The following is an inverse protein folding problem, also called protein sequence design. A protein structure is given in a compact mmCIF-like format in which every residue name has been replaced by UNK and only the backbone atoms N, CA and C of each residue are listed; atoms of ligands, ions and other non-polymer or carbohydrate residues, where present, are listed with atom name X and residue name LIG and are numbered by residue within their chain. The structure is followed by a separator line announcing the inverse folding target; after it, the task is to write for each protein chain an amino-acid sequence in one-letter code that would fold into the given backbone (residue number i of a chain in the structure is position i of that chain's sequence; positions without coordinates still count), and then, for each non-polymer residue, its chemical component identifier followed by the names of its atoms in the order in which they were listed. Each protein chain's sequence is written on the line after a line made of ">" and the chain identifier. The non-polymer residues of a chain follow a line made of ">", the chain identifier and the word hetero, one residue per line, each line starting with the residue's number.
data_IF_874521055781
#
_entry.id   IF_874521055781
#
_cell.length_a   1.000
_cell.length_b   1.000
_cell.length_c   1.000
_cell.angle_alpha   90.00
_cell.angle_beta   90.00
_cell.angle_gamma   90.00
#
_symmetry.space_group_name_H-M   'P 1'
#
loop_
_entity.id
_entity.type
_entity.pdbx_description
1 polymer ?
#
# COMPACT_ATOMS: atom_id res chain seq x y z
N UNK A 1 18.15 -12.86 7.61
CA UNK A 1 18.02 -12.55 5.81
C UNK A 1 17.26 -11.17 5.44
N UNK A 2 16.20 -10.70 6.80
CA UNK A 2 15.36 -9.53 6.00
C UNK A 2 15.70 -8.43 6.32
N UNK A 3 16.79 -8.30 7.53
CA UNK A 3 17.11 -6.54 8.04
C UNK A 3 17.85 -5.97 6.67
N UNK A 4 18.81 -6.90 5.87
CA UNK A 4 19.72 -5.96 4.82
C UNK A 4 18.60 -5.30 3.70
N UNK A 5 17.59 -6.22 3.56
CA UNK A 5 16.82 -5.77 2.10
C UNK A 5 15.65 -4.66 2.86
N UNK A 6 15.38 -4.62 4.24
CA UNK A 6 14.73 -3.26 4.86
C UNK A 6 15.78 -1.99 4.56
N UNK A 7 16.60 -2.26 4.80
CA UNK A 7 17.28 -0.90 5.18
C UNK A 7 17.66 -0.48 3.74
N UNK A 8 18.03 -1.03 2.64
CA UNK A 8 17.80 -0.96 1.33
C UNK A 8 16.54 -0.32 0.90
N UNK A 9 15.42 -0.67 1.25
CA UNK A 9 14.04 -0.31 0.91
C UNK A 9 13.81 1.19 1.20
N UNK A 10 14.56 1.19 3.00
CA UNK A 10 14.00 2.52 3.64
C UNK A 10 15.13 3.56 3.27
N UNK A 11 16.32 3.34 2.80
CA UNK A 11 17.15 4.24 2.08
C UNK A 11 16.76 5.09 0.75
N UNK A 12 16.19 4.14 0.04
CA UNK A 12 15.56 4.38 -1.13
C UNK A 12 13.94 5.19 -1.54
N UNK A 13 13.29 4.71 -0.24
CA UNK A 13 12.31 5.25 0.54
C UNK A 13 12.36 6.59 0.85
N UNK A 14 13.83 6.84 1.87
CA UNK A 14 13.84 8.27 2.31
C UNK A 14 14.38 9.31 0.83
N UNK A 15 15.19 9.13 0.37
CA UNK A 15 15.83 9.57 -1.25
C UNK A 15 14.56 10.27 -1.94
N UNK A 16 13.23 9.67 -1.95
CA UNK A 16 12.24 9.45 -2.74
C UNK A 16 11.40 10.48 -2.30
N UNK A 17 11.29 10.15 -1.05
CA UNK A 17 10.89 11.09 -0.16
C UNK A 17 11.55 12.77 -0.29
N UNK A 18 12.65 13.21 -0.77
CA UNK A 18 13.82 14.62 -0.80
C UNK A 18 12.99 14.72 -2.09
N UNK A 19 12.41 14.38 -3.26
CA UNK A 19 12.01 14.44 -4.34
C UNK A 19 11.17 16.06 -4.91
N UNK A 20 12.54 17.05 -4.95
CA UNK A 20 11.26 18.91 -4.65
C UNK A 20 10.57 18.42 -5.35
N UNK A 21 10.44 17.73 -6.68
CA UNK A 21 9.01 18.04 -7.34
C UNK A 21 7.46 17.36 -6.92
N UNK A 22 7.72 16.42 -5.73
CA UNK A 22 6.17 16.09 -4.72
C UNK A 22 5.71 17.23 -3.91
N UNK A 23 6.93 18.33 -3.93
CA UNK A 23 6.38 20.07 -3.27
C UNK A 23 6.10 21.26 -4.49
N UNK A 24 5.66 20.33 -5.93
CA UNK A 24 5.54 21.43 -6.83
C UNK A 24 4.45 22.66 -6.51
N UNK A 25 4.71 23.25 -6.02
CA UNK A 25 3.94 25.09 -5.40
C UNK A 25 3.01 25.03 -7.11
N UNK A 26 3.24 24.75 -8.51
CA UNK A 26 2.65 25.01 -9.47
C UNK A 26 2.07 24.03 -9.86
N UNK A 27 1.78 22.85 -9.33
CA UNK A 27 0.47 21.81 -9.47
C UNK A 27 -0.07 22.56 -9.26
N UNK A 28 -1.01 22.89 -9.66
CA UNK A 28 -2.26 24.00 -9.68
C UNK A 28 -3.05 23.23 -8.36
N UNK A 29 -3.25 24.30 -7.56
CA UNK A 29 -4.24 24.21 -6.36
C UNK A 29 -5.54 23.66 -6.98
N UNK A 30 -5.35 22.81 -7.73
CA UNK A 30 -6.73 22.30 -8.62
C UNK A 30 -7.44 21.48 -7.69
N UNK A 31 -8.97 22.04 -7.87
CA UNK A 31 -10.80 21.11 -7.06
C UNK A 31 -10.18 19.65 -7.54
N UNK A 32 -9.02 18.86 -7.44
CA UNK A 32 -9.42 17.71 -7.28
C UNK A 32 -9.89 16.69 -6.58
N UNK A 33 -10.52 15.90 -6.92
CA UNK A 33 -11.10 14.94 -5.92
C UNK A 33 -10.29 14.60 -4.35
N UNK A 34 -9.16 14.66 -4.31
CA UNK A 34 -8.01 14.28 -3.66
C UNK A 34 -7.83 15.04 -2.61
N UNK A 35 -7.94 16.42 -3.37
CA UNK A 35 -7.60 17.63 -2.13
C UNK A 35 -8.72 18.31 -1.69
N UNK A 36 -9.95 17.46 -2.24
CA UNK A 36 -11.23 17.71 -1.22
C UNK A 36 -11.53 16.95 0.05
N UNK A 37 -11.18 15.76 -0.84
CA UNK A 37 -11.19 14.72 0.72
C UNK A 37 -10.07 14.69 1.60
N UNK A 38 -8.83 15.04 0.96
CA UNK A 38 -7.95 15.56 2.45
C UNK A 38 -8.22 16.99 3.05
N UNK A 39 -8.72 18.04 2.87
CA UNK A 39 -9.53 19.21 2.99
C UNK A 39 -10.28 18.64 4.25
N UNK A 40 -11.70 17.93 3.64
CA UNK A 40 -12.90 17.79 4.51
C UNK A 40 -12.26 16.62 5.66
N UNK A 41 -11.33 15.52 5.43
CA UNK A 41 -11.05 14.77 6.45
C UNK A 41 -9.58 14.77 7.59
N UNK A 42 -8.79 15.62 7.05
CA UNK A 42 -7.66 15.84 7.08
C UNK A 42 -6.75 14.99 7.48
N UNK A 43 -6.76 14.04 6.35
CA UNK A 43 -6.05 12.96 5.94
C UNK A 43 -4.78 13.21 4.87
N UNK A 44 -3.77 12.70 4.67
CA UNK A 44 -2.72 12.69 3.60
C UNK A 44 -2.96 12.35 2.27
N UNK A 45 -3.35 10.52 2.29
CA UNK A 45 -3.61 9.60 1.63
C UNK A 45 -1.94 9.48 0.59
N UNK A 46 -2.11 8.82 -0.28
CA UNK A 46 -0.92 8.44 -1.04
C UNK A 46 0.09 9.58 -1.46
N UNK A 47 -0.45 10.81 -1.93
CA UNK A 47 0.67 11.73 -1.81
C UNK A 47 1.78 11.98 -0.55
N UNK A 48 0.65 12.34 0.12
CA UNK A 48 2.08 12.41 1.78
C UNK A 48 3.02 10.91 2.17
N UNK A 49 2.43 9.67 1.59
CA UNK A 49 3.21 8.91 1.53
C UNK A 49 4.60 8.81 0.87
N UNK A 50 4.22 9.35 -0.04
CA UNK A 50 5.02 9.62 -1.56
C UNK A 50 6.27 10.41 -0.66
N UNK A 51 5.60 11.76 -0.04
CA UNK A 51 6.67 12.71 0.55
C UNK A 51 7.49 12.18 2.02
N UNK A 52 6.75 11.57 2.51
CA UNK A 52 7.34 10.97 3.76
C UNK A 52 8.03 9.36 3.77
N UNK A 53 8.18 8.86 2.18
CA UNK A 53 8.95 8.02 1.93
C UNK A 53 8.74 6.92 2.26
N UNK A 54 7.03 6.88 1.81
CA UNK A 54 6.23 5.67 1.35
C UNK A 54 6.12 4.53 2.89
N UNK A 55 5.83 5.03 4.24
CA UNK A 55 6.37 4.63 5.23
C UNK A 55 5.27 3.37 5.34
N UNK A 56 4.30 3.49 4.76
CA UNK A 56 3.06 2.35 4.75
C UNK A 56 3.49 1.42 4.22
N UNK A 57 4.07 1.63 2.93
CA UNK A 57 4.44 0.68 2.35
C UNK A 57 5.56 -0.05 2.25
N UNK A 58 6.71 0.08 3.39
CA UNK A 58 7.81 -0.12 4.16
C UNK A 58 7.37 -0.72 5.14
N UNK A 59 6.80 0.11 5.94
CA UNK A 59 6.26 -0.97 7.90
C UNK A 59 5.54 -1.89 7.21
N UNK A 60 4.62 -1.75 6.44
CA UNK A 60 3.49 -2.95 6.77
C UNK A 60 3.19 -3.70 5.22
N UNK A 61 3.27 -3.19 3.94
CA UNK A 61 3.46 -3.45 3.09
C UNK A 61 4.45 -4.80 2.80
N UNK A 62 6.28 -4.58 2.59
CA UNK A 62 7.21 -4.97 2.37
C UNK A 62 6.88 -6.17 3.37
N UNK A 63 7.10 -6.16 4.81
CA UNK A 63 7.07 -7.16 5.18
C UNK A 63 5.98 -8.77 5.45
N UNK A 64 4.52 -7.99 5.27
CA UNK A 64 3.58 -8.62 4.62
C UNK A 64 4.05 -9.37 3.35
N UNK A 65 4.41 -9.16 2.30
CA UNK A 65 4.84 -9.91 0.80
C UNK A 65 6.13 -10.61 1.41
N UNK A 66 7.17 -10.14 2.06
CA UNK A 66 8.08 -11.53 2.68
C UNK A 66 7.09 -12.75 2.99
N UNK A 67 6.62 -12.35 4.35
CA UNK A 67 6.09 -12.92 5.35
C UNK A 67 5.23 -13.87 4.33
N UNK A 68 4.38 -13.56 3.88
CA UNK A 68 3.68 -14.79 2.98
C UNK A 68 4.33 -15.46 1.58
N UNK A 69 5.34 -14.77 1.16
CA UNK A 69 6.45 -16.16 0.26
C UNK A 69 7.10 -16.67 1.00
N UNK A 70 7.70 -16.34 2.56
CA UNK A 70 8.49 -17.27 2.84
C UNK A 70 7.57 -18.63 3.61
N UNK A 71 6.09 -17.89 3.85
CA UNK A 71 4.95 -18.86 3.88
C UNK A 71 4.63 -20.29 3.30
N UNK A 72 4.79 -19.60 1.84
CA UNK A 72 4.68 -20.82 0.87
C UNK A 72 3.31 -19.97 -0.19
N UNK A 73 2.93 -18.83 0.32
CA UNK A 73 1.48 -18.33 -0.27
C UNK A 73 1.27 -18.56 -1.48
N UNK A 74 2.22 -18.43 -2.57
CA UNK A 74 2.35 -18.13 -3.93
C UNK A 74 2.86 -16.71 -3.93
N UNK A 75 3.16 -16.28 -5.55
CA UNK A 75 2.90 -14.46 -5.48
C UNK A 75 2.46 -13.52 -5.86
N UNK A 76 0.68 -14.56 -6.29
CA UNK A 76 0.15 -13.73 -6.61
C UNK A 76 -0.82 -13.53 -4.87
N UNK A 77 -1.15 -14.44 -4.11
CA UNK A 77 -1.53 -13.95 -2.60
C UNK A 77 -0.39 -13.40 -1.94
N UNK A 78 0.90 -13.66 -1.81
CA UNK A 78 1.71 -12.67 -1.56
C UNK A 78 1.40 -11.29 -1.96
N UNK A 79 1.19 -10.80 -2.81
CA UNK A 79 1.20 -9.57 -3.47
C UNK A 79 -0.47 -8.69 -2.83
N UNK A 80 -1.31 -9.98 -2.99
CA UNK A 80 -2.15 -9.73 -2.29
C UNK A 80 -2.11 -9.20 -0.76
N UNK A 81 -1.86 -10.17 0.03
CA UNK A 81 -1.38 -9.95 1.34
C UNK A 81 -0.72 -8.33 1.49
N UNK A 82 -0.08 -8.33 0.89
CA UNK A 82 0.76 -7.37 1.20
C UNK A 82 -0.09 -5.31 0.85
N UNK A 83 -1.19 -5.97 0.01
CA UNK A 83 -2.24 -5.10 -0.23
C UNK A 83 -3.14 -5.08 0.60
N UNK A 84 -3.62 -6.05 0.91
CA UNK A 84 -4.24 -5.81 2.77
C UNK A 84 -3.73 -5.57 3.52
N UNK A 85 -2.44 -5.42 4.17
CA UNK A 85 -1.76 -4.98 5.04
C UNK A 85 -1.33 -3.71 4.83
N UNK A 86 -1.71 -3.25 3.86
CA UNK A 86 -1.61 -1.53 3.39
C UNK A 86 -3.10 -0.78 3.46
N UNK A 87 -3.72 -1.44 2.70
CA UNK A 87 -5.19 -1.29 3.05
C UNK A 87 -6.21 -1.44 4.40
N UNK A 88 -4.98 -2.12 5.55
CA UNK A 88 -5.34 -2.47 7.24
C UNK A 88 -5.05 -0.81 7.94
N UNK A 89 -4.04 -0.16 7.22
CA UNK A 89 -3.66 1.07 7.85
C UNK A 89 -3.74 2.60 6.75
N UNK A 90 -4.14 2.23 5.82
CA UNK A 90 -4.08 3.57 5.27
C UNK A 90 -5.79 4.31 4.93
N UNK A 91 -5.34 5.40 5.27
CA UNK A 91 -6.41 6.37 4.81
C UNK A 91 -6.79 7.07 3.85
N UNK A 92 -7.07 5.70 3.11
CA UNK A 92 -7.71 5.91 1.46
C UNK A 92 -8.06 6.64 1.21
N UNK A 93 -7.61 7.71 0.40
CA UNK A 93 -8.53 9.07 -0.11
C UNK A 93 -9.61 8.60 -1.14
N UNK A 94 -9.14 7.46 -1.92
CA UNK A 94 -10.15 7.18 -2.85
C UNK A 94 -11.63 6.58 -2.78
N UNK A 95 -11.44 5.49 -1.34
CA UNK A 95 -12.27 5.20 -0.48
C UNK A 95 -12.84 6.38 0.22
N UNK A 96 -12.39 7.18 0.90
CA UNK A 96 -13.01 8.51 1.74
C UNK A 96 -13.95 8.92 0.68
N UNK A 97 -13.46 9.41 -0.28
CA UNK A 97 -14.15 10.03 -1.78
C UNK A 97 -15.56 9.35 -1.81
N UNK A 98 -15.39 8.19 -2.20
CA UNK A 98 -16.40 7.31 -2.87
C UNK A 98 -17.72 7.17 -1.25
N UNK A 99 -17.44 6.45 -0.55
CA UNK A 99 -17.64 5.67 0.62
C UNK A 99 -17.84 6.23 2.17
N UNK A 100 -17.27 7.22 2.15
CA UNK A 100 -16.56 8.36 3.96
C UNK A 100 -16.58 7.52 4.80
N UNK A 101 -16.22 8.08 5.78
CA UNK A 101 -15.72 7.18 6.60
C UNK A 101 -15.99 6.02 7.15
N UNK A 102 -17.47 5.24 6.84
CA UNK A 102 -17.84 4.20 7.14
C UNK A 102 -17.47 3.29 5.75
N UNK A 103 -17.32 3.47 4.56
CA UNK A 103 -16.29 2.50 3.59
C UNK A 103 -15.08 2.59 3.99
N UNK A 104 -14.46 3.31 4.48
CA UNK A 104 -12.74 3.67 5.17
C UNK A 104 -12.70 2.14 5.85
N UNK A 105 -13.47 2.55 7.08
CA UNK A 105 -13.21 1.33 8.31
C UNK A 105 -13.68 0.09 7.69
N UNK A 106 -14.97 -0.20 6.75
CA UNK A 106 -15.11 -1.14 5.97
C UNK A 106 -13.66 -2.09 5.43
N UNK A 107 -13.40 -0.94 4.62
CA UNK A 107 -12.01 -1.51 3.93
C UNK A 107 -10.76 -1.99 5.26
N UNK A 108 -10.70 -1.11 6.14
CA UNK A 108 -9.21 -1.51 7.01
C UNK A 108 -9.88 -3.00 7.91
N UNK A 109 -11.19 -2.58 8.48
CA UNK A 109 -11.51 -3.88 9.32
C UNK A 109 -11.75 -5.25 8.75
N UNK A 110 -12.29 -5.03 7.33
CA UNK A 110 -11.89 -6.30 6.27
C UNK A 110 -11.03 -6.83 6.13
N UNK A 111 -10.17 -5.91 5.68
CA UNK A 111 -8.42 -6.34 5.31
C UNK A 111 -7.71 -6.70 6.78
N UNK A 112 -8.04 -6.33 7.74
CA UNK A 112 -7.42 -6.92 9.06
C UNK A 112 -7.92 -8.19 9.24
N UNK A 113 -9.54 -8.32 9.10
CA UNK A 113 -9.89 -9.87 9.01
C UNK A 113 -9.63 -11.05 8.11
N UNK A 114 -9.06 -10.58 6.77
CA UNK A 114 -8.76 -11.47 5.73
C UNK A 114 -7.28 -12.29 6.41
N UNK A 115 -6.48 -11.13 6.89
CA UNK A 115 -5.26 -11.34 7.33
C UNK A 115 -4.86 -12.27 8.86
N UNK A 116 -5.78 -11.81 9.85
CA UNK A 116 -5.76 -12.73 10.59
C UNK A 116 -6.66 -13.84 10.62
N UNK A 117 -7.14 -14.27 9.11
CA UNK A 117 -7.80 -15.59 9.03
C UNK A 117 -6.48 -16.42 8.38
N UNK A 118 -5.69 -16.43 8.26
CA UNK A 118 -4.68 -16.76 7.55
C UNK A 118 -4.34 -16.09 6.37
N UNK A 119 -4.40 -15.11 5.23
CA UNK A 119 -4.21 -14.39 4.46
C UNK A 119 -4.82 -15.17 3.47
N UNK A 120 -5.14 -14.58 2.27
CA UNK A 120 -5.36 -14.89 0.68
C UNK A 120 -5.23 -16.51 0.54
N UNK A 121 -4.15 -17.14 0.77
CA UNK A 121 -4.11 -18.37 0.72
C UNK A 121 -4.59 -19.06 1.11
N UNK A 122 -5.21 -19.00 2.69
CA UNK A 122 -5.97 -19.77 3.10
C UNK A 122 -7.46 -20.14 2.84
N UNK A 123 -8.16 -21.09 3.30
CA UNK A 123 -9.71 -20.83 2.85
C UNK A 123 -10.23 -20.28 3.31
N UNK A 124 -9.92 -19.69 5.04
CA UNK A 124 -10.99 -18.78 5.71
C UNK A 124 -10.10 -17.41 4.97
N UNK A 125 -8.77 -17.19 5.25
CA UNK A 125 -8.98 -15.81 4.50
C UNK A 125 -9.92 -15.76 3.15
N UNK A 126 -9.58 -16.81 2.09
CA UNK A 126 -10.49 -16.15 0.79
C UNK A 126 -11.83 -16.11 1.33
N UNK A 127 -12.54 -16.90 2.30
CA UNK A 127 -14.40 -16.23 2.03
C UNK A 127 -14.05 -15.13 2.57
N UNK A 128 -13.12 -14.72 3.67
CA UNK A 128 -13.09 -12.83 4.42
C UNK A 128 -12.96 -12.25 3.40
N UNK A 129 -12.13 -12.47 2.39
CA UNK A 129 -11.65 -11.60 0.73
C UNK A 129 -12.54 -11.28 -0.08
N UNK A 130 -13.99 -12.71 -0.20
CA UNK A 130 -14.82 -11.95 -1.17
C UNK A 130 -15.87 -12.02 -0.16
N UNK A 131 -16.02 -11.79 1.05
CA UNK A 131 -16.78 -10.60 1.82
C UNK A 131 -16.47 -9.29 1.85
N UNK A 132 -15.20 -9.38 2.45
CA UNK A 132 -14.76 -7.54 1.79
C UNK A 132 -14.87 -7.10 0.36
N UNK A 133 -14.83 -7.64 -0.32
CA UNK A 133 -15.03 -7.39 -1.73
C UNK A 133 -16.18 -6.77 -2.68
N UNK A 134 -17.23 -7.85 -2.01
CA UNK A 134 -18.55 -7.64 -2.20
C UNK A 134 -19.13 -6.52 -1.55
N UNK A 135 -18.77 -6.04 0.00
CA UNK A 135 -19.02 -5.21 0.77
C UNK A 135 -18.33 -3.84 0.07
N UNK A 136 -17.24 -3.52 -0.48
CA UNK A 136 -16.70 -2.85 -1.47
C UNK A 136 -17.53 -2.67 -2.58
N UNK A 137 -17.85 -3.43 -3.43
CA UNK A 137 -18.08 -2.94 -4.46
C UNK A 137 -19.97 -2.87 -3.97
N UNK A 138 -20.32 -3.12 -3.26
CA UNK A 138 -21.44 -2.35 -2.96
C UNK A 138 -22.04 -0.69 -2.44
N UNK A 139 -20.68 -0.67 -1.88
CA UNK A 139 -20.23 0.73 -1.04
C UNK A 139 -19.64 1.61 -2.55
N UNK A 140 -19.84 1.51 -3.69
CA UNK A 140 -18.55 1.56 -4.95
C UNK A 140 -17.10 2.12 -4.60
N UNK A 141 -16.55 1.61 -3.43
CA UNK A 141 -15.32 1.55 -2.97
C UNK A 141 -14.03 1.49 -3.95
N UNK A 142 -13.09 1.60 -3.89
CA UNK A 142 -12.30 1.21 -4.41
C UNK A 142 -10.72 1.72 -3.97
N UNK A 143 -9.77 0.46 -3.81
CA UNK A 143 -8.38 1.08 -2.62
C UNK A 143 -7.56 1.86 -3.59
N UNK A 144 -7.97 2.82 -4.01
CA UNK A 144 -6.48 2.99 -5.07
C UNK A 144 -5.45 3.54 -4.55
N UNK A 145 -5.33 4.58 -3.27
CA UNK A 145 -4.30 4.51 -2.53
C UNK A 145 -3.56 3.58 -2.25
N UNK A 146 -3.99 2.57 -1.58
CA UNK A 146 -3.41 1.66 -1.53
C UNK A 146 -2.75 0.74 -2.71
N UNK A 147 -3.58 0.48 -3.90
CA UNK A 147 -2.99 -0.32 -4.89
C UNK A 147 -1.57 1.05 -5.47
N UNK A 148 -1.80 2.07 -5.07
CA UNK A 148 0.01 2.70 -5.83
C UNK A 148 0.56 2.57 -4.40
N UNK A 149 0.44 2.33 -3.14
CA UNK A 149 1.23 1.99 -2.25
C UNK A 149 2.06 0.80 -2.55
N UNK A 150 1.19 0.10 -3.47
CA UNK A 150 1.66 -1.76 -3.53
C UNK A 150 2.91 -1.59 -4.26
N UNK A 151 2.10 -0.55 -5.39
CA UNK A 151 3.31 -0.78 -6.68
C UNK A 151 4.36 0.48 -6.06
N UNK A 152 4.74 0.85 -5.12
CA UNK A 152 5.67 1.09 -4.78
C UNK A 152 6.28 0.14 -3.81
N UNK A 153 5.63 -0.55 -2.98
CA UNK A 153 5.98 -1.26 -2.61
C UNK A 153 6.99 -2.38 -3.38
N UNK A 154 6.28 -3.23 -4.53
CA UNK A 154 6.96 -4.22 -5.32
C UNK A 154 7.64 -3.35 -6.03
N UNK A 155 8.14 -2.30 -6.36
CA UNK A 155 9.22 -1.48 -7.27
C UNK A 155 10.55 -2.08 -5.79
N UNK A 156 10.37 -1.54 -4.81
CA UNK A 156 11.44 -1.88 -3.62
C UNK A 156 11.61 -2.79 -3.29
N UNK A 157 10.54 -4.24 -3.60
CA UNK A 157 11.39 -5.06 -3.69
C UNK A 157 11.92 -5.62 -4.55
N UNK A 158 11.79 -5.28 -5.73
CA UNK A 158 12.73 -5.77 -6.89
C UNK A 158 14.16 -5.07 -6.85
N UNK A 159 14.11 -3.79 -6.18
CA UNK A 159 15.90 -2.58 -6.49
C UNK A 159 16.92 -3.61 -6.11
N UNK A 160 17.09 -4.30 -4.96
CA UNK A 160 18.09 -4.83 -4.75
C UNK A 160 18.32 -5.97 -5.90
N UNK A 161 17.58 -6.30 -6.58
CA UNK A 161 17.80 -7.82 -7.30
C UNK A 161 18.61 -6.95 -8.88
N UNK A 162 18.16 -5.59 -9.07
CA UNK A 162 18.53 -4.61 -10.32
C UNK A 162 19.95 -3.93 -9.72
N UNK A 163 20.61 -3.30 -8.58
CA UNK A 163 21.56 -2.98 -8.07
C UNK A 163 22.47 -3.63 -7.78
N UNK A 164 22.40 -5.12 -7.68
CA UNK A 164 23.27 -5.78 -7.85
C UNK A 164 23.63 -6.64 -9.23
N UNK A 165 23.11 -6.52 -10.40
CA UNK A 165 23.85 -7.00 -11.53
C UNK A 165 24.10 -5.75 -11.99
N UNK A 166 25.00 -4.45 -11.62
CA UNK A 166 25.20 -3.22 -11.95
C UNK A 166 26.76 -3.25 -11.80
N UNK A 167 27.09 -3.87 -10.68
CA UNK A 167 28.70 -4.22 -9.49
C UNK A 167 29.52 -5.29 -10.32
N UNK A 168 28.87 -5.60 -11.67
CA UNK A 168 29.98 -6.93 -12.40
C UNK A 168 30.27 -6.43 -13.42
N UNK A 169 30.31 -5.51 -13.94
CA UNK A 169 30.26 -4.94 -15.30
C UNK A 169 30.98 -3.37 -15.39
N UNK A 170 31.99 -3.50 -14.30
CA UNK A 170 33.39 -2.31 -14.52
C UNK A 170 34.68 -3.04 -14.21
#
# INVERSE_FOLDING_TARGET
>A
ALEPRRTQAGEVAARAGRIALLDDPAAAIGDSHGERVRRRYGVGGAREEARLGFPRAVRHGLPQLWRSREGGAGEQNARLDALLAIMSVLDDTCVLHRAGRVGLAVMQDGARAVLAAGGSASLAGRRRLCELDRRLLALNASPGGAADLLAACLFLDRLPAVSGGWAGSL
#
